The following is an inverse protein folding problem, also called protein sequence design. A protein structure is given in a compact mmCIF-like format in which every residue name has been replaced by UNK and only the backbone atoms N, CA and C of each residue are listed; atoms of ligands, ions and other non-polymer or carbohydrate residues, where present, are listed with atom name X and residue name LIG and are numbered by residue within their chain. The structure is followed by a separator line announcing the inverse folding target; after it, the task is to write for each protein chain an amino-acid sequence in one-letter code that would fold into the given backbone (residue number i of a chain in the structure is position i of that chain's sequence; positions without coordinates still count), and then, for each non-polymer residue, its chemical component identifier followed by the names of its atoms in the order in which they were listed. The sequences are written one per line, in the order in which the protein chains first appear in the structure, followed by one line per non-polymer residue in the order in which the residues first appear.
data_IF_985203961954
#
_entry.id   IF_985203961954
#
_cell.length_a   1.000
_cell.length_b   1.000
_cell.length_c   1.000
_cell.angle_alpha   90.00
_cell.angle_beta   90.00
_cell.angle_gamma   90.00
#
_symmetry.space_group_name_H-M   'P 1'
#
loop_
_entity.id
_entity.type
_entity.pdbx_description
1 polymer ?
#
# COMPACT_ATOMS: atom_id res chain seq x y z
N UNK A 1 1.14 30.13 -17.01
CA UNK A 1 2.20 28.84 -16.79
C UNK A 1 2.48 29.12 -15.30
N UNK A 2 1.94 28.80 -14.45
CA UNK A 2 3.02 29.29 -12.67
C UNK A 2 4.23 28.37 -13.26
N UNK A 3 5.10 29.58 -12.94
CA UNK A 3 6.51 29.45 -12.66
C UNK A 3 7.01 29.20 -11.23
N UNK A 4 6.56 27.54 -10.79
CA UNK A 4 6.96 27.26 -9.42
C UNK A 4 8.13 27.71 -9.08
N UNK A 5 8.81 27.71 -8.41
CA UNK A 5 9.88 28.02 -7.96
C UNK A 5 11.01 26.95 -7.09
N UNK A 6 10.61 25.68 -7.43
CA UNK A 6 11.64 24.64 -6.96
C UNK A 6 10.13 23.42 -6.06
N UNK A 7 10.65 22.69 -5.94
CA UNK A 7 10.33 21.56 -5.32
C UNK A 7 10.80 21.56 -3.74
N UNK A 8 9.71 21.89 -3.04
CA UNK A 8 10.61 21.94 -1.42
C UNK A 8 10.38 20.19 -0.81
N UNK A 9 10.06 20.03 0.33
CA UNK A 9 10.22 18.33 0.62
C UNK A 9 9.22 17.20 0.32
N UNK A 10 9.67 16.25 -0.34
CA UNK A 10 8.73 15.33 -0.79
C UNK A 10 8.53 14.05 0.05
N UNK A 11 7.76 14.00 0.25
CA UNK A 11 7.41 12.85 1.20
C UNK A 11 6.27 11.65 1.01
N UNK A 12 5.91 10.86 1.98
CA UNK A 12 5.14 9.58 1.42
C UNK A 12 4.52 9.73 2.60
N UNK A 13 2.82 9.82 2.50
CA UNK A 13 2.07 9.75 3.34
C UNK A 13 1.10 8.23 3.23
N UNK A 14 1.17 7.32 3.49
CA UNK A 14 0.38 5.59 3.23
C UNK A 14 0.71 5.88 1.74
N UNK A 15 -0.53 5.81 0.71
CA UNK A 15 -0.31 5.54 -0.64
C UNK A 15 -0.45 6.63 -1.21
N UNK A 16 -0.19 8.01 -0.40
CA UNK A 16 0.08 9.45 -0.94
C UNK A 16 1.19 9.85 -1.27
N UNK A 17 1.67 10.46 -2.25
CA UNK A 17 3.22 11.06 -2.49
C UNK A 17 2.69 12.41 -2.50
N UNK A 18 3.29 13.50 -1.00
CA UNK A 18 2.83 14.72 -0.91
C UNK A 18 4.46 15.56 -1.35
N UNK A 19 4.12 16.73 -2.40
CA UNK A 19 5.23 17.32 -2.73
C UNK A 19 4.62 18.84 -2.67
N UNK A 20 5.77 19.22 -1.41
CA UNK A 20 5.43 20.59 -1.02
C UNK A 20 6.02 21.71 -2.63
N UNK A 21 5.35 22.77 -2.66
CA UNK A 21 5.99 23.33 -3.68
C UNK A 21 6.07 25.26 -3.46
N UNK A 22 6.98 25.57 -3.55
CA UNK A 22 7.45 27.34 -3.16
C UNK A 22 6.27 28.19 -3.06
N UNK A 23 4.42 27.86 -4.02
CA UNK A 23 3.78 28.58 -3.90
C UNK A 23 3.51 28.46 -2.96
N UNK A 24 3.51 27.41 -1.61
CA UNK A 24 2.58 27.51 -0.72
C UNK A 24 1.50 26.35 -0.70
N UNK A 25 2.08 25.77 -1.73
CA UNK A 25 0.90 24.27 -2.19
C UNK A 25 1.77 23.61 -2.17
N UNK A 26 1.05 21.99 -1.39
CA UNK A 26 1.08 21.11 -1.91
C UNK A 26 0.52 19.98 -2.97
N UNK A 27 1.41 19.20 -3.65
CA UNK A 27 0.77 18.36 -4.86
C UNK A 27 0.63 17.06 -3.95
N UNK A 28 -0.28 16.52 -3.91
CA UNK A 28 -0.42 15.29 -3.62
C UNK A 28 -1.02 14.49 -4.44
N UNK A 29 -0.08 13.19 -4.81
CA UNK A 29 -0.37 11.78 -5.22
C UNK A 29 -0.74 10.75 -4.87
N UNK A 30 -1.57 10.32 -5.64
CA UNK A 30 -2.06 8.86 -5.53
C UNK A 30 -1.80 7.63 -6.65
N UNK A 31 -0.79 7.18 -6.80
CA UNK A 31 -0.67 6.17 -7.81
C UNK A 31 -1.58 4.92 -8.23
N UNK A 32 -2.79 4.68 -6.98
CA UNK A 32 -3.09 3.82 -7.78
C UNK A 32 -2.94 2.17 -7.73
N UNK A 33 -3.17 1.71 -8.64
CA UNK A 33 -2.52 0.05 -8.79
C UNK A 33 -1.81 -0.12 -10.11
N UNK A 34 -1.66 1.16 -10.40
CA UNK A 34 -0.98 0.37 -12.14
C UNK A 34 0.22 2.03 -12.39
N UNK A 35 -0.46 3.69 -11.54
CA UNK A 35 0.41 4.67 -11.44
C UNK A 35 1.61 4.32 -11.11
N UNK A 36 2.82 5.30 -12.30
CA UNK A 36 4.01 5.33 -11.64
C UNK A 36 4.61 6.96 -11.94
N UNK A 37 5.88 7.14 -11.03
CA UNK A 37 6.44 8.12 -11.86
C UNK A 37 7.86 8.13 -12.41
N UNK A 38 7.91 8.29 -13.53
CA UNK A 38 8.64 8.20 -14.48
C UNK A 38 9.83 9.36 -14.69
N UNK A 39 10.94 9.03 -14.42
CA UNK A 39 11.95 10.73 -14.61
C UNK A 39 12.59 10.21 -15.99
N UNK A 40 12.55 11.22 -16.77
CA UNK A 40 13.70 10.92 -18.18
C UNK A 40 14.42 12.67 -18.18
N UNK A 41 15.39 12.76 -18.90
CA UNK A 41 16.14 13.47 -18.94
C UNK A 41 17.54 13.57 -18.19
N UNK A 42 18.53 14.72 -18.05
CA UNK A 42 20.14 14.47 -17.62
C UNK A 42 19.39 14.52 -16.00
N UNK A 43 20.34 13.50 -15.78
CA UNK A 43 19.51 13.06 -14.34
C UNK A 43 20.86 13.29 -13.42
N UNK A 44 19.90 13.84 -12.24
CA UNK A 44 21.17 14.08 -11.08
C UNK A 44 21.18 12.35 -10.64
N UNK A 45 21.30 11.40 -10.77
CA UNK A 45 21.73 10.02 -9.82
C UNK A 45 21.28 8.63 -10.87
N UNK A 46 21.49 8.05 -10.51
CA UNK A 46 20.69 6.36 -11.06
C UNK A 46 19.63 6.02 -11.25
N UNK A 47 18.81 7.23 -11.51
CA UNK A 47 17.63 6.81 -11.94
C UNK A 47 17.17 7.34 -13.21
N UNK A 48 18.07 6.56 -14.11
CA UNK A 48 17.41 6.16 -15.22
C UNK A 48 16.62 5.34 -16.06
N UNK A 49 15.54 6.27 -16.51
CA UNK A 49 14.59 5.34 -17.70
C UNK A 49 14.20 6.15 -18.85
N UNK A 50 15.17 6.04 -19.72
CA UNK A 50 14.72 6.49 -21.00
C UNK A 50 13.90 6.63 -22.12
N UNK A 51 12.72 7.46 -20.96
CA UNK A 51 11.07 7.85 -21.97
C UNK A 51 11.82 9.12 -22.54
N UNK A 52 12.08 8.79 -23.84
CA UNK A 52 12.28 9.86 -25.18
C UNK A 52 11.14 10.69 -25.32
N UNK A 53 10.10 9.54 -25.67
CA UNK A 53 8.38 10.15 -26.25
C UNK A 53 7.76 10.10 -25.47
N UNK A 54 6.26 10.75 -25.37
CA UNK A 54 5.37 10.90 -24.74
C UNK A 54 4.28 9.54 -24.77
N UNK A 55 4.39 8.83 -23.99
CA UNK A 55 3.26 7.62 -23.72
C UNK A 55 1.94 7.58 -23.80
N UNK A 56 1.49 6.52 -23.94
CA UNK A 56 -0.03 6.71 -24.12
C UNK A 56 -0.99 6.91 -23.13
N UNK A 57 -0.16 6.64 -22.18
CA UNK A 57 -0.73 6.79 -20.38
C UNK A 57 -0.18 7.55 -19.59
N UNK A 58 0.74 8.73 -20.52
CA UNK A 58 0.98 9.71 -19.48
C UNK A 58 0.44 10.61 -19.58
N UNK A 59 -0.08 11.11 -18.23
CA UNK A 59 -1.09 11.79 -18.18
C UNK A 59 -0.89 13.05 -17.45
N UNK A 60 0.27 13.36 -16.98
CA UNK A 60 0.82 15.18 -16.22
C UNK A 60 2.64 14.63 -16.39
N UNK A 61 2.70 16.00 -17.43
CA UNK A 61 3.86 16.12 -17.49
C UNK A 61 4.40 17.38 -16.46
N UNK A 62 5.67 17.04 -15.58
CA UNK A 62 6.56 18.06 -15.21
C UNK A 62 7.58 18.42 -15.70
N UNK A 63 8.23 19.35 -16.59
CA UNK A 63 9.14 19.96 -17.07
C UNK A 63 9.50 20.94 -16.07
N UNK A 64 10.81 19.85 -15.52
CA UNK A 64 11.78 20.79 -14.04
C UNK A 64 13.35 21.53 -14.80
N UNK A 65 13.47 22.16 -14.14
CA UNK A 65 14.81 22.73 -14.46
C UNK A 65 15.90 21.98 -15.05
N UNK A 66 16.79 22.57 -15.94
CA UNK A 66 17.82 21.23 -16.53
C UNK A 66 17.75 20.52 -17.76
N UNK A 67 16.21 20.65 -17.51
CA UNK A 67 15.89 19.38 -18.90
C UNK A 67 15.39 18.45 -18.20
N UNK A 68 15.47 17.94 -17.01
CA UNK A 68 14.56 16.77 -16.31
C UNK A 68 13.34 16.67 -16.77
N UNK A 69 12.76 15.68 -17.00
CA UNK A 69 11.09 15.39 -17.16
C UNK A 69 10.29 14.12 -16.22
N UNK A 70 9.69 14.93 -15.05
CA UNK A 70 8.97 14.10 -14.35
C UNK A 70 7.13 13.68 -15.27
N UNK A 71 7.41 12.78 -15.05
CA UNK A 71 6.02 11.68 -16.09
C UNK A 71 5.19 11.13 -15.10
N UNK A 72 4.05 11.42 -14.75
CA UNK A 72 2.88 10.67 -14.50
C UNK A 72 2.16 9.74 -15.22
N UNK A 73 3.13 8.23 -15.05
CA UNK A 73 1.90 7.43 -16.16
C UNK A 73 0.92 6.16 -15.57
N UNK A 74 -0.33 6.03 -15.89
CA UNK A 74 -1.14 5.48 -15.51
C UNK A 74 -2.42 4.44 -16.38
N UNK A 75 -1.56 3.27 -16.63
CA UNK A 75 -2.93 2.59 -17.65
C UNK A 75 -3.79 2.32 -17.28
N UNK A 76 -4.32 1.90 -16.54
CA UNK A 76 -5.66 2.32 -15.43
C UNK A 76 -6.40 3.48 -15.43
N UNK A 77 -5.97 4.72 -15.17
CA UNK A 77 -6.60 5.47 -14.44
C UNK A 77 -7.05 5.51 -12.90
N UNK A 78 -7.11 4.74 -12.21
CA UNK A 78 -7.28 5.08 -10.57
C UNK A 78 -6.05 5.68 -10.03
N UNK A 79 -5.31 5.98 -10.19
CA UNK A 79 -4.20 7.41 -9.61
C UNK A 79 -4.85 8.65 -9.59
N UNK A 80 -4.84 9.14 -8.95
CA UNK A 80 -5.32 10.38 -8.67
C UNK A 80 -3.66 11.75 -8.13
N UNK A 81 -4.26 12.92 -8.96
CA UNK A 81 -3.53 14.08 -8.66
C UNK A 81 -4.48 15.40 -8.26
N UNK A 82 -3.67 15.68 -7.14
CA UNK A 82 -5.10 17.37 -6.38
C UNK A 82 -3.93 18.22 -5.84
N UNK A 83 -4.35 19.22 -5.63
CA UNK A 83 -3.25 20.40 -5.44
C UNK A 83 -4.19 20.96 -4.08
N UNK A 84 -3.67 20.95 -3.04
CA UNK A 84 -4.29 21.62 -2.04
C UNK A 84 -3.02 23.09 -1.35
N UNK A 85 -3.49 24.04 -1.07
CA UNK A 85 -2.92 24.76 0.20
C UNK A 85 -2.29 23.51 1.37
N UNK A 86 -0.80 23.89 1.59
CA UNK A 86 0.07 23.31 2.18
C UNK A 86 -0.78 23.25 3.76
N UNK A 87 -1.13 24.73 4.28
CA UNK A 87 -1.62 24.79 5.34
C UNK A 87 -2.93 24.27 6.00
N UNK A 88 -3.74 23.45 4.76
CA UNK A 88 -4.63 22.63 5.09
C UNK A 88 -4.53 21.23 5.58
N UNK A 89 -3.05 20.91 5.19
CA UNK A 89 -2.58 19.58 5.96
C UNK A 89 -3.66 18.22 5.67
N UNK A 90 -3.65 17.88 6.76
CA UNK A 90 -4.69 16.57 6.86
C UNK A 90 -5.86 16.99 6.70
N UNK A 91 -6.74 18.16 7.15
CA UNK A 91 -8.09 18.46 6.40
C UNK A 91 -8.50 18.30 5.67
N UNK A 92 -7.39 17.83 4.39
CA UNK A 92 -7.74 17.79 2.82
C UNK A 92 -8.52 16.80 2.73
N UNK A 93 -9.65 16.49 2.09
CA UNK A 93 -10.93 15.39 1.94
C UNK A 93 -10.18 13.73 1.30
N UNK A 94 -8.89 14.01 1.42
CA UNK A 94 -8.47 12.49 0.37
C UNK A 94 -7.34 12.37 1.82
N UNK A 95 -7.11 12.81 2.90
CA UNK A 95 -6.23 12.61 3.95
C UNK A 95 -7.06 12.90 5.54
N UNK A 96 -8.21 13.54 5.61
CA UNK A 96 -8.78 13.28 6.67
C UNK A 96 -9.23 12.31 7.55
N UNK A 97 -9.50 11.30 7.07
CA UNK A 97 -10.22 10.16 7.34
C UNK A 97 -9.15 8.66 7.16
N UNK A 98 -8.30 9.46 6.92
CA UNK A 98 -6.83 8.42 6.81
C UNK A 98 -6.47 7.87 8.19
N UNK A 99 -7.10 6.48 8.91
CA UNK A 99 -6.54 5.88 10.12
C UNK A 99 -4.91 6.09 10.40
N UNK A 100 -4.79 5.59 11.12
CA UNK A 100 -3.59 5.17 11.98
C UNK A 100 -2.12 5.03 10.57
N UNK A 101 -1.46 4.66 10.79
CA UNK A 101 -0.11 4.22 10.44
C UNK A 101 0.38 2.99 11.01
N UNK A 102 0.37 1.56 10.46
CA UNK A 102 0.85 0.42 11.10
C UNK A 102 1.71 0.24 11.48
N UNK A 103 3.21 0.86 11.55
CA UNK A 103 4.11 0.83 11.51
C UNK A 103 4.42 2.14 12.96
N UNK A 104 3.47 3.59 12.50
CA UNK A 104 3.74 4.11 13.67
C UNK A 104 3.13 3.80 14.87
N UNK A 105 3.18 4.58 16.36
CA UNK A 105 2.90 4.55 17.35
C UNK A 105 1.41 4.32 18.04
N UNK A 106 0.95 5.48 16.69
CA UNK A 106 -0.77 5.03 17.38
C UNK A 106 -1.70 3.91 16.74
N UNK A 107 -1.32 3.15 16.00
CA UNK A 107 -1.59 1.68 15.32
C UNK A 107 -0.84 0.76 16.54
N UNK A 108 -2.13 0.99 17.54
CA UNK A 108 -1.37 -0.09 18.45
C UNK A 108 -2.84 -1.09 18.89
N UNK A 109 -2.49 -2.53 20.17
CA UNK A 109 -3.42 -2.93 20.19
C UNK A 109 -4.97 -2.70 20.71
N UNK A 110 -4.80 -1.77 21.88
CA UNK A 110 -6.21 -1.00 22.00
C UNK A 110 -6.98 -0.16 21.12
N UNK A 111 -6.01 0.27 20.18
CA UNK A 111 -7.08 0.95 19.30
C UNK A 111 -7.81 -0.17 18.02
N UNK A 112 -6.59 -0.87 17.82
CA UNK A 112 -7.17 -1.55 17.00
C UNK A 112 -8.13 -2.71 17.06
N UNK A 113 -8.41 -2.96 18.79
CA UNK A 113 -9.32 -3.64 19.51
C UNK A 113 -10.69 -3.21 19.35
N UNK A 114 -10.88 -1.58 19.99
CA UNK A 114 -11.93 -0.77 20.63
C UNK A 114 -12.89 -0.53 18.68
N UNK A 115 -11.84 -0.27 17.48
CA UNK A 115 -12.55 -0.23 16.39
C UNK A 115 -13.08 -1.61 15.72
N UNK A 116 -12.46 -2.94 15.94
CA UNK A 116 -13.13 -3.86 15.41
C UNK A 116 -14.28 -4.71 16.12
N UNK A 117 -13.84 -5.02 17.65
CA UNK A 117 -15.22 -5.36 18.25
C UNK A 117 -16.80 -4.93 18.65
N UNK A 118 -16.56 -4.28 17.53
CA UNK A 118 -18.28 -4.32 17.38
C UNK A 118 -18.50 -4.76 16.01
N UNK A 119 -17.71 -4.64 15.22
CA UNK A 119 -18.21 -4.36 13.87
C UNK A 119 -17.99 -5.96 13.22
N UNK A 120 -19.49 -6.36 12.56
CA UNK A 120 -19.95 -7.74 11.82
C UNK A 120 -19.04 -8.36 10.61
N UNK A 121 -18.74 -6.88 10.12
CA UNK A 121 -17.73 -7.50 8.76
C UNK A 121 -16.48 -8.62 9.05
N UNK A 122 -16.15 -8.89 7.77
CA UNK A 122 -14.69 -9.80 7.68
C UNK A 122 -13.80 -8.80 8.29
N UNK A 123 -12.96 -9.28 8.68
CA UNK A 123 -11.86 -9.05 9.67
C UNK A 123 -10.67 -8.72 8.29
N UNK A 124 -10.69 -8.80 7.27
CA UNK A 124 -9.67 -8.64 6.10
C UNK A 124 -10.69 -7.31 5.82
N UNK A 125 -11.48 -7.31 5.83
CA UNK A 125 -12.30 -6.17 4.98
C UNK A 125 -12.14 -5.08 5.99
N UNK A 126 -12.35 -4.98 7.17
CA UNK A 126 -11.71 -4.20 8.50
C UNK A 126 -10.38 -3.64 7.52
N UNK A 127 -9.54 -4.93 7.75
CA UNK A 127 -7.53 -4.31 7.93
C UNK A 127 -7.61 -3.59 6.43
N UNK A 128 -8.41 -3.70 5.51
CA UNK A 128 -8.65 -3.13 4.17
C UNK A 128 -9.31 -1.80 4.24
N UNK A 129 -9.87 -1.21 5.20
CA UNK A 129 -10.47 0.19 5.57
C UNK A 129 -9.14 1.13 5.69
N UNK A 130 -8.78 1.85 4.59
CA UNK A 130 -7.98 2.87 5.04
C UNK A 130 -7.77 3.92 6.32
N UNK A 131 -9.48 3.74 6.17
CA UNK A 131 -9.81 4.84 7.57
C UNK A 131 -9.54 4.10 9.28
N UNK A 132 -9.30 2.72 8.93
CA UNK A 132 -9.21 1.76 10.27
C UNK A 132 -8.17 1.81 10.09
N UNK A 133 -6.93 1.49 9.63
CA UNK A 133 -5.38 0.82 8.99
C UNK A 133 -4.97 1.74 7.82
N UNK A 134 -4.36 3.01 7.32
CA UNK A 134 -3.96 3.31 6.64
C UNK A 134 -2.88 2.55 6.06
N UNK A 135 -2.57 2.44 4.64
CA UNK A 135 -1.50 1.83 3.52
C UNK A 135 -1.61 0.49 3.65
N UNK A 136 -2.22 -0.46 4.46
CA UNK A 136 -2.48 -2.12 4.47
C UNK A 136 -2.83 -2.40 3.06
N UNK A 137 -2.28 -3.47 2.43
CA UNK A 137 -2.99 -3.90 0.79
C UNK A 137 -3.38 -5.29 1.02
N UNK A 138 -3.88 -5.85 0.01
CA UNK A 138 -4.53 -7.10 0.25
C UNK A 138 -3.43 -8.22 -0.08
N UNK A 139 -1.94 -8.07 -0.25
CA UNK A 139 -1.12 -9.04 -0.15
C UNK A 139 -1.02 -9.18 1.29
N UNK A 140 -0.39 -7.96 1.96
CA UNK A 140 0.29 -7.86 3.43
C UNK A 140 -1.03 -8.12 4.45
N UNK A 141 -1.94 -7.94 4.42
CA UNK A 141 -3.57 -8.32 4.81
C UNK A 141 -3.67 -9.77 5.06
N UNK A 142 -3.56 -10.82 3.45
CA UNK A 142 -3.87 -12.23 3.79
C UNK A 142 -2.20 -12.80 4.30
N UNK A 143 -1.41 -12.21 4.23
CA UNK A 143 -0.24 -12.69 5.07
C UNK A 143 -0.43 -12.68 6.44
N UNK A 144 -0.47 -11.45 6.70
CA UNK A 144 -0.80 -11.24 8.14
C UNK A 144 -1.89 -12.06 8.98
N UNK A 145 -2.87 -12.27 8.47
CA UNK A 145 -3.97 -12.86 8.85
C UNK A 145 -3.20 -14.46 8.80
N UNK A 146 -2.98 -15.24 7.75
CA UNK A 146 -2.43 -16.51 7.78
C UNK A 146 -1.22 -16.92 9.50
N UNK A 147 0.02 -15.57 9.40
CA UNK A 147 0.41 -15.62 10.52
C UNK A 147 -0.29 -15.42 11.93
N UNK A 148 -1.05 -15.29 11.66
CA UNK A 148 -1.72 -14.70 13.27
C UNK A 148 -3.31 -15.94 13.68
N UNK A 149 -2.90 -17.15 12.43
CA UNK A 149 -4.18 -18.38 12.34
C UNK A 149 -5.56 -17.55 11.93
N UNK A 150 -5.76 -16.58 11.97
CA UNK A 150 -6.98 -15.53 11.66
C UNK A 150 -7.72 -16.52 10.23
N UNK A 151 -9.27 -16.35 10.69
CA UNK A 151 -9.78 -16.84 8.96
C UNK A 151 -10.07 -15.56 8.16
N UNK A 152 -9.81 -15.08 7.33
CA UNK A 152 -10.07 -13.71 6.47
C UNK A 152 -11.41 -13.19 6.94
N UNK A 153 -12.37 -13.98 6.80
CA UNK A 153 -14.22 -14.06 7.11
C UNK A 153 -14.20 -14.42 8.01
N UNK A 154 -13.67 -14.05 9.41
CA UNK A 154 -14.21 -13.58 10.36
C UNK A 154 -14.57 -12.43 10.70
N UNK A 155 -15.13 -12.48 11.68
CA UNK A 155 -16.36 -10.81 11.89
C UNK A 155 -15.18 -10.45 12.80
N UNK A 156 -15.23 -8.98 12.77
CA UNK A 156 -14.28 -8.44 13.81
C UNK A 156 -15.40 -8.67 15.38
N UNK A 157 -15.86 -8.56 15.49
CA UNK A 157 -16.46 -8.95 16.85
C UNK A 157 -16.34 -10.37 17.28
N UNK A 158 -16.18 -11.21 16.76
CA UNK A 158 -15.75 -12.85 16.86
C UNK A 158 -14.11 -12.84 17.09
N UNK A 159 -13.56 -11.69 17.48
CA UNK A 159 -11.80 -11.74 17.62
C UNK A 159 -11.69 -11.62 19.35
N UNK A 160 -11.59 -12.84 19.98
CA UNK A 160 -10.75 -12.69 21.08
C UNK A 160 -9.80 -11.69 21.61
N UNK A 161 -9.80 -10.25 22.84
CA UNK A 161 -8.71 -9.90 22.67
C UNK A 161 -7.19 -10.22 22.50
N UNK A 162 -6.96 -11.50 22.92
CA UNK A 162 -5.79 -12.23 22.64
C UNK A 162 -5.28 -12.39 21.35
N UNK A 163 -5.99 -12.71 20.09
CA UNK A 163 -5.78 -12.37 18.68
C UNK A 163 -5.45 -11.26 18.46
N UNK A 164 -5.83 -10.32 18.58
CA UNK A 164 -5.81 -8.71 18.28
C UNK A 164 -4.41 -8.33 18.91
N UNK A 165 -3.88 -9.03 20.26
CA UNK A 165 -3.03 -8.40 20.71
C UNK A 165 -1.72 -9.50 19.99
N UNK A 166 -1.96 -10.65 19.68
CA UNK A 166 -1.21 -11.38 18.79
C UNK A 166 -0.90 -10.56 16.73
N UNK A 167 -2.45 -10.13 15.99
CA UNK A 167 -2.03 -9.68 14.93
C UNK A 167 -1.69 -8.46 14.83
N UNK A 168 -1.60 -7.57 15.69
CA UNK A 168 -0.89 -6.05 15.61
C UNK A 168 0.86 -6.23 15.35
N UNK A 169 1.26 -6.97 16.00
CA UNK A 169 2.54 -7.01 16.10
C UNK A 169 2.89 -8.05 14.88
N UNK A 170 2.49 -8.57 14.38
CA UNK A 170 2.51 -9.87 13.28
C UNK A 170 2.14 -8.58 12.17
N UNK A 171 1.22 -7.91 11.79
CA UNK A 171 0.83 -6.66 10.66
C UNK A 171 1.93 -6.02 10.81
N UNK A 172 3.19 -5.37 11.65
CA UNK A 172 4.26 -5.11 11.45
C UNK A 172 5.23 -5.47 10.61
N UNK A 173 5.51 -7.48 12.08
CA UNK A 173 6.75 -7.85 11.02
C UNK A 173 6.83 -8.16 9.96
N UNK A 174 5.76 -8.51 9.28
CA UNK A 174 5.08 -8.61 7.55
C UNK A 174 5.40 -7.45 7.07
N UNK A 175 5.12 -5.89 7.43
CA UNK A 175 5.44 -4.87 6.62
C UNK A 175 7.09 -4.29 6.75
N UNK A 176 7.76 -4.73 7.65
CA UNK A 176 9.06 -4.60 7.96
C UNK A 176 9.87 -5.48 6.88
N UNK A 177 9.32 -6.89 7.04
CA UNK A 177 9.74 -7.72 6.01
C UNK A 177 9.77 -7.36 4.64
N UNK A 178 8.52 -7.00 4.42
CA UNK A 178 8.43 -6.85 3.37
C UNK A 178 9.21 -5.25 2.24
N UNK A 179 9.40 -4.36 3.47
CA UNK A 179 10.32 -3.11 3.35
C UNK A 179 11.72 -3.96 3.06
N UNK A 180 12.24 -4.83 3.55
CA UNK A 180 13.80 -5.30 3.74
C UNK A 180 13.82 -5.94 2.58
N UNK A 181 12.94 -6.81 2.13
CA UNK A 181 12.76 -7.28 0.80
C UNK A 181 12.62 -6.41 -0.95
N UNK A 182 12.77 -4.72 -0.62
CA UNK A 182 12.16 -3.83 -1.59
C UNK A 182 10.70 -4.30 -2.02
N UNK A 183 9.74 -4.85 -1.25
CA UNK A 183 8.43 -4.80 -1.86
C UNK A 183 8.60 -5.99 -2.65
N UNK A 184 7.00 -5.70 -2.97
CA UNK A 184 6.32 -6.88 -3.89
C UNK A 184 5.98 -6.31 -5.54
N UNK A 185 6.62 -7.06 -6.26
CA UNK A 185 6.35 -6.94 -7.62
C UNK A 185 5.95 -7.88 -7.99
N UNK A 186 4.90 -7.71 -8.48
CA UNK A 186 3.63 -9.15 -8.76
C UNK A 186 3.62 -9.05 -10.53
N UNK A 187 3.07 -7.89 -11.06
CA UNK A 187 3.26 -7.86 -12.52
C UNK A 187 3.49 -6.27 -13.13
N UNK A 188 2.86 -5.76 -12.20
CA UNK A 188 3.15 -4.00 -12.69
C UNK A 188 4.03 -3.05 -11.92
N UNK A 189 4.63 -3.32 -10.60
CA UNK A 189 5.29 -2.72 -9.62
C UNK A 189 6.55 -3.07 -10.20
N UNK A 190 7.58 -2.44 -10.16
CA UNK A 190 9.00 -2.02 -10.42
C UNK A 190 8.91 -0.93 -9.53
N UNK A 191 10.49 -0.92 -8.61
CA UNK A 191 11.06 0.22 -7.86
C UNK A 191 11.56 1.26 -8.84
N UNK A 192 12.01 2.55 -8.22
CA UNK A 192 12.37 4.12 -8.91
C UNK A 192 13.34 3.14 -10.00
N UNK A 193 14.21 2.51 -9.45
CA UNK A 193 15.50 1.88 -9.93
C UNK A 193 15.37 0.92 -10.92
N UNK A 194 14.24 0.42 -11.01
CA UNK A 194 13.58 -0.63 -11.86
C UNK A 194 13.83 -2.16 -11.63
N UNK A 195 14.14 -2.32 -10.60
CA UNK A 195 14.31 -3.34 -9.97
C UNK A 195 13.31 -4.13 -9.98
N UNK A 196 13.25 -4.96 -8.90
CA UNK A 196 12.11 -5.72 -8.92
C UNK A 196 12.24 -6.12 -7.01
N UNK A 197 10.93 -6.06 -6.27
CA UNK A 197 11.00 -6.40 -5.11
C UNK A 197 10.74 -7.53 -5.19
N UNK A 198 11.40 -8.63 -3.91
CA UNK A 198 11.76 -10.00 -3.86
C UNK A 198 10.37 -10.84 -2.56
N UNK A 199 10.15 -9.84 -2.29
CA UNK A 199 9.04 -9.98 -1.30
C UNK A 199 8.03 -11.24 -1.79
N UNK A 200 7.50 -11.01 -3.04
CA UNK A 200 6.37 -11.91 -3.79
C UNK A 200 7.16 -13.85 -3.33
N UNK A 201 8.59 -14.05 -3.12
CA UNK A 201 8.82 -14.76 -3.11
C UNK A 201 9.01 -16.07 -1.49
N UNK A 202 8.70 -15.07 -0.67
CA UNK A 202 8.08 -15.19 0.47
C UNK A 202 6.97 -15.43 0.71
N UNK A 203 5.59 -15.56 -0.05
CA UNK A 203 4.13 -15.78 0.18
C UNK A 203 3.80 -16.83 1.01
N UNK A 204 2.99 -17.23 1.65
CA UNK A 204 2.74 -18.24 2.91
C UNK A 204 1.50 -18.96 2.39
N UNK A 205 0.84 -17.91 1.18
CA UNK A 205 -0.64 -17.67 1.06
C UNK A 205 -1.28 -16.93 -0.26
N UNK A 206 -0.69 -15.75 -0.13
CA UNK A 206 -1.21 -14.93 -1.53
C UNK A 206 -0.45 -15.58 -2.87
N UNK A 207 -1.51 -15.58 -3.65
CA UNK A 207 -1.23 -16.20 -5.42
C UNK A 207 -1.10 -17.37 -5.17
N UNK A 208 -1.07 -18.32 -4.00
CA UNK A 208 -1.00 -19.38 -3.61
C UNK A 208 -1.90 -20.27 -3.68
N UNK A 209 -3.35 -20.15 -4.62
CA UNK A 209 -4.86 -21.45 -4.47
C UNK A 209 -4.23 -22.69 -5.09
N UNK A 210 -4.58 -23.24 -4.20
CA UNK A 210 -4.65 -24.91 -4.53
C UNK A 210 -2.83 -25.67 -4.25
N UNK A 211 -2.07 -24.95 -4.20
CA UNK A 211 -0.60 -25.17 -3.19
C UNK A 211 -0.49 -26.02 -1.98
N UNK A 212 0.16 -26.66 -1.61
CA UNK A 212 0.22 -26.91 -0.26
C UNK A 212 0.36 -25.64 0.77
N UNK A 213 0.04 -25.88 1.66
CA UNK A 213 -0.04 -24.92 2.83
C UNK A 213 1.51 -25.07 3.21
N UNK A 214 2.28 -23.56 4.06
CA UNK A 214 3.81 -24.09 4.27
C UNK A 214 3.85 -24.46 5.81
N UNK A 215 2.65 -24.33 6.40
CA UNK A 215 2.82 -24.44 8.40
C UNK A 215 3.18 -26.14 8.13
N UNK A 216 3.89 -26.31 8.77
CA UNK A 216 4.33 -27.24 9.90
C UNK A 216 3.65 -28.54 10.11
N UNK A 217 3.32 -29.18 9.76
CA UNK A 217 2.69 -30.59 9.91
C UNK A 217 1.11 -30.61 9.16
N UNK A 218 0.78 -29.49 8.50
CA UNK A 218 -0.20 -28.79 7.89
C UNK A 218 -0.34 -29.81 6.26
N UNK A 219 -1.71 -30.51 6.26
CA UNK A 219 -1.48 -31.24 5.19
C UNK A 219 -2.93 -30.75 3.72
N UNK A 220 -3.35 -28.97 4.23
CA UNK A 220 -4.33 -28.26 3.21
C UNK A 220 -4.16 -27.99 2.37
N UNK A 221 -4.67 -27.56 1.13
CA UNK A 221 -4.36 -26.77 0.35
C UNK A 221 -4.49 -25.44 0.35
N UNK A 222 -4.23 -24.48 -0.15
CA UNK A 222 -4.66 -23.14 0.36
C UNK A 222 -5.73 -22.89 -1.02
N UNK A 223 -7.27 -21.93 -0.45
CA UNK A 223 -8.16 -21.71 -0.81
C UNK A 223 -8.08 -20.30 -1.02
N UNK A 224 -8.78 -20.18 -1.79
CA UNK A 224 -9.40 -18.63 -2.55
C UNK A 224 -10.40 -18.45 -2.38
N UNK A 225 -11.17 -17.29 -1.71
CA UNK A 225 -12.71 -16.57 -1.73
C UNK A 225 -12.96 -15.33 -1.95
N UNK A 226 -13.32 -14.47 -3.22
CA UNK A 226 -13.83 -13.49 -3.19
C UNK A 226 -14.88 -12.34 -2.11
N UNK A 227 -13.75 -11.53 -1.44
CA UNK A 227 -14.42 -10.59 -0.48
C UNK A 227 -13.95 -9.15 -0.38
N UNK A 228 -15.39 -8.66 -0.89
CA UNK A 228 -15.24 -6.93 -1.86
C UNK A 228 -14.72 -6.81 -2.65
N UNK A 229 -15.14 -7.13 -3.58
CA UNK A 229 -14.17 -7.40 -5.09
C UNK A 229 -12.88 -7.60 -5.11
N UNK A 230 -12.26 -8.15 -3.96
CA UNK A 230 -10.89 -8.97 -4.24
C UNK A 230 -10.67 -10.31 -3.29
N UNK A 231 -9.49 -11.46 -4.27
CA UNK A 231 -9.24 -12.26 -3.86
C UNK A 231 -8.53 -12.14 -2.31
N UNK A 232 -9.41 -12.71 -1.71
CA UNK A 232 -8.86 -13.73 -0.25
C UNK A 232 -8.24 -15.30 -0.13
N UNK A 233 -6.97 -15.45 -0.22
CA UNK A 233 -5.93 -16.72 -0.22
C UNK A 233 -5.96 -17.10 1.57
N UNK A 234 -6.14 -18.88 1.86
CA UNK A 234 -6.11 -18.94 3.19
C UNK A 234 -5.77 -20.11 3.36
N UNK A 235 -5.55 -20.84 4.51
CA UNK A 235 -5.62 -22.17 4.82
C UNK A 235 -6.71 -22.54 5.40
N UNK A 236 -7.86 -23.82 4.90
CA UNK A 236 -8.91 -23.59 6.12
C UNK A 236 -8.91 -24.24 6.88
N UNK A 237 -7.48 -24.76 7.25
CA UNK A 237 -6.83 -25.79 8.30
C UNK A 237 -6.57 -25.20 9.80
N UNK A 238 -5.08 -24.07 8.81
CA UNK A 238 -4.57 -23.25 9.82
C UNK A 238 -5.34 -21.88 10.34
N UNK A 239 -6.40 -21.47 9.61
CA UNK A 239 -7.16 -20.07 10.04
C UNK A 239 -8.59 -20.51 10.46
N UNK A 240 -8.55 -20.15 11.77
CA UNK A 240 -10.15 -20.23 12.39
C UNK A 240 -10.53 -18.78 12.50
#
# INVERSE_FOLDING_TARGET
SSTSRGLGDVYKRQKYILADLSSGETLLMHLGMSGRILVSGDPLGRFVQNHAAIGKHDHVIFHMEKGTRVTFNDPRRFGAMDLMQTAAGESHRLLRDIGPEPLGNTFDEPYFFNHVKTRRAPIKSLMLDQRLVAGLGNIYVCEALFRAGIAPHRAGFRLAPKRIKSLVPIIRDVLNEAIAAGGSSLRDFRQADGELGYFQHQFDVYGREGAPCNASGCKSLIRRIQQSGRSSFYCPSCQT
#
